data_IF_850016177140
#
_entry.id   IF_850016177140
#
_cell.length_a   1.000
_cell.length_b   1.000
_cell.length_c   1.000
_cell.angle_alpha   90.00
_cell.angle_beta   90.00
_cell.angle_gamma   90.00
#
_symmetry.space_group_name_H-M   'P 1'
#
loop_
_entity.id
_entity.type
_entity.pdbx_description
1 polymer ?
#
# COMPACT_ATOMS: atom_id res chain seq x y z
N UNK A 1 2.44 11.55 -1.45
CA UNK A 1 1.37 12.48 -0.75
C UNK A 1 1.32 13.08 -0.07
N UNK A 2 1.66 14.63 -0.78
CA UNK A 2 2.43 15.81 0.38
C UNK A 2 1.37 17.13 0.23
N UNK A 3 -0.23 16.69 0.73
CA UNK A 3 -0.93 17.82 0.78
C UNK A 3 -0.96 18.21 2.05
N UNK A 4 0.01 19.07 3.08
CA UNK A 4 -0.11 19.22 4.15
C UNK A 4 -1.09 20.37 4.29
N UNK A 5 -1.70 20.43 5.07
CA UNK A 5 -2.87 21.65 5.48
C UNK A 5 -3.64 21.59 4.58
N UNK A 6 -4.42 20.52 3.99
CA UNK A 6 -5.57 20.47 3.12
C UNK A 6 -6.77 21.35 3.41
N UNK A 7 -7.87 21.89 2.43
CA UNK A 7 -8.99 22.45 2.36
C UNK A 7 -9.94 21.24 2.21
N UNK A 8 -9.36 19.84 1.89
CA UNK A 8 -10.66 19.13 1.30
C UNK A 8 -9.76 17.43 2.07
N UNK A 9 -10.42 16.65 2.06
CA UNK A 9 -9.45 15.25 2.05
C UNK A 9 -8.92 14.88 0.52
N UNK A 10 -8.10 13.67 1.11
CA UNK A 10 -6.80 13.38 -0.58
C UNK A 10 -7.60 12.14 -0.37
N UNK A 11 -7.97 11.74 -1.86
CA UNK A 11 -8.02 9.49 -1.97
C UNK A 11 -6.66 9.13 -2.00
N UNK A 12 -6.51 7.96 -1.01
CA UNK A 12 -5.19 7.62 -1.66
C UNK A 12 -5.97 6.14 -1.66
N UNK A 13 -4.34 5.42 -2.58
CA UNK A 13 -4.79 3.98 -2.54
C UNK A 13 -3.48 3.09 -1.92
N UNK A 14 -3.03 1.80 -1.58
CA UNK A 14 -2.18 1.16 -0.98
C UNK A 14 -2.45 -0.06 -2.10
N UNK A 15 -0.87 -0.87 -1.70
CA UNK A 15 -1.37 -2.06 -2.42
C UNK A 15 -0.85 -3.08 -1.50
N UNK A 16 -1.30 -4.48 -0.97
CA UNK A 16 -0.37 -5.45 -0.73
C UNK A 16 -0.50 -6.39 -1.66
N UNK A 17 1.29 -6.52 -1.82
CA UNK A 17 1.46 -7.13 -3.30
C UNK A 17 2.19 -8.48 -2.45
N UNK A 18 1.82 -9.86 -2.63
CA UNK A 18 2.33 -10.67 -1.73
C UNK A 18 2.63 -11.96 -2.69
N UNK A 19 3.80 -12.40 -3.13
CA UNK A 19 4.43 -13.43 -3.56
C UNK A 19 5.52 -13.70 -3.02
N UNK A 20 5.35 -15.40 -2.99
CA UNK A 20 6.20 -16.41 -2.60
C UNK A 20 6.29 -16.17 -0.92
N UNK A 21 5.12 -15.94 -0.37
CA UNK A 21 5.77 -15.23 0.86
C UNK A 21 6.45 -14.64 1.51
N UNK A 22 6.40 -13.22 0.52
CA UNK A 22 7.27 -12.58 0.91
C UNK A 22 6.04 -10.75 0.19
N UNK A 23 6.41 -9.74 1.01
CA UNK A 23 5.62 -8.60 0.55
C UNK A 23 6.16 -7.30 -0.01
N UNK A 24 5.75 -6.55 -0.72
CA UNK A 24 5.96 -5.46 -0.87
C UNK A 24 6.48 -4.37 -0.66
N UNK A 25 7.24 -3.62 -0.14
CA UNK A 25 7.32 -2.19 1.06
C UNK A 25 8.35 -1.79 0.29
N UNK A 26 7.93 0.00 0.84
CA UNK A 26 8.66 1.03 0.07
C UNK A 26 9.42 1.54 1.02
N UNK A 27 10.00 2.74 1.13
CA UNK A 27 10.78 3.60 2.36
C UNK A 27 10.12 4.67 1.28
N UNK A 28 9.57 5.39 2.29
CA UNK A 28 8.74 6.90 2.03
C UNK A 28 10.25 7.59 1.86
N UNK A 29 10.06 8.57 0.37
CA UNK A 29 10.58 9.73 0.48
C UNK A 29 10.61 10.90 0.88
N UNK A 30 9.17 11.12 1.19
CA UNK A 30 8.44 12.58 1.35
C UNK A 30 7.42 11.94 3.06
N UNK A 31 7.24 13.36 3.36
CA UNK A 31 5.70 13.64 4.10
C UNK A 31 4.75 13.11 3.46
N UNK A 32 3.32 12.34 4.58
CA UNK A 32 4.18 12.02 6.00
C UNK A 32 4.40 11.09 5.89
N UNK A 33 5.04 10.34 7.38
CA UNK A 33 5.60 9.11 7.64
C UNK A 33 7.34 8.92 6.43
N UNK A 34 7.75 10.23 6.37
CA UNK A 34 8.94 9.94 5.22
C UNK A 34 10.40 9.46 6.44
N UNK A 35 10.62 8.58 5.51
CA UNK A 35 11.67 7.54 6.42
C UNK A 35 11.20 6.21 6.81
N UNK A 36 10.05 6.31 7.03
CA UNK A 36 9.37 5.14 6.91
C UNK A 36 8.84 4.21 6.03
N UNK A 37 9.42 2.66 6.29
CA UNK A 37 8.42 1.55 5.42
C UNK A 37 6.87 1.55 5.51
N UNK A 38 6.87 1.50 4.11
CA UNK A 38 4.92 1.27 4.30
C UNK A 38 4.78 0.53 3.03
N UNK A 39 3.54 0.53 2.63
CA UNK A 39 3.24 -0.38 1.70
C UNK A 39 3.10 0.46 0.67
N UNK A 40 3.50 0.14 -0.58
CA UNK A 40 3.54 0.64 -2.08
C UNK A 40 1.89 1.36 -2.39
N UNK A 41 1.84 3.08 -2.69
CA UNK A 41 0.53 3.87 -2.79
C UNK A 41 0.61 4.60 -2.96
N UNK A 42 -0.20 6.13 -3.04
CA UNK A 42 -0.22 7.43 -3.48
C UNK A 42 -1.83 8.00 -3.85
N UNK A 43 -2.15 9.07 -4.62
CA UNK A 43 -3.37 9.73 -4.79
C UNK A 43 -3.60 9.07 -5.72
N UNK A 44 -5.13 8.95 -5.73
CA UNK A 44 -5.58 8.73 -6.81
C UNK A 44 -6.03 10.47 -7.64
N UNK A 45 -5.62 10.28 -9.28
CA UNK A 45 -5.85 11.75 -9.91
C UNK A 45 -6.90 11.37 -10.21
N UNK A 46 -7.38 13.08 -10.96
CA UNK A 46 -8.66 13.12 -11.57
C UNK A 46 -8.86 12.35 -12.86
N UNK A 47 -10.02 11.84 -12.69
CA UNK A 47 -10.51 11.22 -14.19
C UNK A 47 -9.58 9.99 -14.00
N UNK A 48 -8.94 8.87 -12.82
CA UNK A 48 -8.59 8.04 -13.05
C UNK A 48 -9.44 7.42 -12.21
N UNK A 49 -9.41 6.02 -12.51
CA UNK A 49 -10.24 4.88 -11.21
C UNK A 49 -9.69 4.18 -10.39
N UNK A 50 -10.25 3.88 -9.17
CA UNK A 50 -9.12 3.36 -7.89
C UNK A 50 -8.00 2.76 -8.53
N UNK A 51 -8.75 1.72 -9.34
CA UNK A 51 -7.66 0.50 -9.75
C UNK A 51 -6.63 0.77 -10.90
N UNK A 52 -7.04 1.91 -11.74
CA UNK A 52 -6.17 2.41 -12.51
C UNK A 52 -4.91 3.11 -11.35
N UNK A 53 -5.37 3.97 -10.42
CA UNK A 53 -4.04 4.02 -9.05
C UNK A 53 -3.54 3.38 -9.00
N UNK A 54 -4.06 2.48 -8.21
CA UNK A 54 -2.90 1.19 -7.09
C UNK A 54 -2.35 0.64 -8.38
N UNK A 55 -2.46 0.30 -9.97
CA UNK A 55 -1.64 -0.40 -10.93
C UNK A 55 -0.42 0.36 -11.17
N UNK A 56 -0.82 2.23 -11.41
CA UNK A 56 0.14 3.31 -11.60
C UNK A 56 1.08 3.85 -10.34
N UNK A 57 0.85 3.77 -9.61
CA UNK A 57 1.43 3.71 -8.00
C UNK A 57 2.18 2.51 -7.97
N UNK A 58 2.02 1.42 -7.76
CA UNK A 58 2.67 0.20 -7.16
C UNK A 58 3.78 0.61 -8.59
N UNK A 59 3.84 0.27 -10.22
CA UNK A 59 4.87 0.59 -11.40
C UNK A 59 5.60 1.78 -10.85
N UNK A 60 5.15 3.10 -10.60
CA UNK A 60 5.75 4.25 -10.63
C UNK A 60 6.61 3.77 -9.11
N UNK A 61 6.62 3.30 -8.03
CA UNK A 61 7.07 2.77 -7.09
C UNK A 61 8.16 2.00 -6.58
N UNK A 62 7.62 0.67 -7.23
CA UNK A 62 8.37 -0.64 -7.83
C UNK A 62 9.00 -1.24 -8.24
N UNK A 63 8.26 -0.40 -9.39
CA UNK A 63 9.03 -1.42 -10.99
C UNK A 63 8.25 -2.09 -11.61
N UNK A 64 7.03 -3.23 -10.78
CA UNK A 64 6.22 -3.30 -10.78
C UNK A 64 5.00 -3.81 -11.57
N UNK A 65 4.27 -4.59 -12.99
CA UNK A 65 3.30 -4.47 -12.89
C UNK A 65 2.42 -5.72 -11.88
N UNK A 66 1.32 -5.27 -11.32
CA UNK A 66 0.57 -6.01 -10.83
C UNK A 66 -0.67 -5.51 -11.81
N UNK A 67 -1.85 -6.72 -11.03
CA UNK A 67 -3.39 -6.69 -11.29
C UNK A 67 -4.07 -6.70 -9.84
N UNK A 68 -4.80 -6.15 -9.41
CA UNK A 68 -5.62 -5.65 -8.65
C UNK A 68 -6.86 -7.36 -8.32
N UNK A 69 -6.44 -7.98 -6.78
CA UNK A 69 -7.54 -9.31 -6.40
C UNK A 69 -8.69 -8.99 -5.77
N UNK A 70 -8.29 -8.01 -4.90
CA UNK A 70 -9.22 -7.88 -3.81
C UNK A 70 -9.27 -6.65 -3.01
N UNK A 71 -10.20 -5.68 -2.70
CA UNK A 71 -10.20 -5.01 -2.12
C UNK A 71 -9.70 -5.23 -0.14
N UNK A 72 -9.72 -5.03 0.58
CA UNK A 72 -8.85 -4.98 2.13
C UNK A 72 -9.53 -4.20 2.78
N UNK A 73 -9.15 -3.12 2.90
CA UNK A 73 -9.40 -1.87 3.87
C UNK A 73 -9.81 -1.02 3.42
N UNK A 74 -11.19 -0.32 3.53
CA UNK A 74 -11.32 1.56 3.34
C UNK A 74 -11.14 1.98 5.30
N UNK A 75 -10.39 3.23 5.11
CA UNK A 75 -9.87 4.06 6.34
C UNK A 75 -9.70 5.49 5.80
N UNK A 76 -9.42 6.23 7.07
CA UNK A 76 -9.11 7.51 6.93
C UNK A 76 -7.78 7.19 7.63
N UNK A 77 -7.12 8.10 7.57
CA UNK A 77 -5.55 8.93 8.44
C UNK A 77 -6.09 10.46 8.77
N UNK A 78 -5.72 10.76 9.44
CA UNK A 78 -5.95 12.11 9.99
C UNK A 78 -4.84 12.77 10.97
N UNK A 79 -4.24 13.59 10.84
CA UNK A 79 -3.53 14.22 11.59
C UNK A 79 -3.56 16.08 12.00
N UNK A 80 -3.46 15.82 13.20
CA UNK A 80 -3.68 17.13 13.77
C UNK A 80 -2.38 17.52 13.97
N UNK A 81 -2.55 19.07 14.91
CA UNK A 81 -1.75 19.96 15.17
C UNK A 81 -2.15 20.41 16.32
N UNK A 82 -0.86 20.70 17.11
CA UNK A 82 -0.85 20.91 18.58
C UNK A 82 -2.33 21.88 18.93
N UNK A 83 -2.53 23.27 17.87
CA UNK A 83 -3.51 24.01 17.88
C UNK A 83 -4.88 23.51 17.50
N UNK A 84 -4.82 22.29 16.79
CA UNK A 84 -6.41 21.57 16.91
C UNK A 84 -6.20 21.64 14.62
N UNK A 85 -5.39 22.20 13.98
CA UNK A 85 -5.60 22.40 12.66
C UNK A 85 -5.45 20.94 12.53
N UNK A 86 -6.03 20.56 10.98
CA UNK A 86 -5.97 19.36 10.31
C UNK A 86 -4.45 19.51 9.54
N UNK A 87 -3.48 19.20 9.82
CA UNK A 87 -2.64 19.01 8.94
C UNK A 87 -2.48 17.95 7.78
N UNK A 88 -2.85 16.69 8.35
CA UNK A 88 -2.84 15.67 7.10
C UNK A 88 -4.75 14.72 6.90
N UNK A 89 -4.94 14.84 5.55
CA UNK A 89 -6.73 14.40 5.81
C UNK A 89 -6.71 13.23 4.69
N UNK A 90 -6.85 11.97 4.52
CA UNK A 90 -6.43 11.18 3.53
C UNK A 90 -7.75 9.91 3.78
N UNK A 91 -8.61 9.78 2.82
CA UNK A 91 -8.94 8.58 2.60
C UNK A 91 -8.52 7.38 1.93
N UNK A 92 -8.46 6.14 2.93
CA UNK A 92 -7.36 5.29 1.94
C UNK A 92 -8.35 3.77 1.75
N UNK A 93 -7.64 3.28 0.81
CA UNK A 93 -8.38 2.16 0.29
C UNK A 93 -7.11 0.91 -0.48
N UNK A 94 -6.84 -0.07 0.57
CA UNK A 94 -5.72 -0.90 0.42
C UNK A 94 -6.33 -1.88 -0.58
N UNK A 95 -5.40 -2.55 -1.32
CA UNK A 95 -5.71 -3.85 -2.40
C UNK A 95 -4.94 -4.60 -2.32
N UNK A 96 -5.68 -6.23 -2.48
CA UNK A 96 -4.44 -7.00 -2.65
C UNK A 96 -4.02 -6.89 -4.05
N UNK A 97 -3.15 -7.09 -4.53
CA UNK A 97 -2.35 -7.59 -5.78
C UNK A 97 -1.20 -8.63 -5.94
N UNK A 98 -1.58 -8.77 -7.32
CA UNK A 98 -0.71 -10.44 -7.53
C UNK A 98 0.34 -10.01 -8.46
N UNK A 99 1.78 -10.08 -8.80
CA UNK A 99 2.52 -10.17 -9.34
C UNK A 99 2.05 -10.04 -11.02
N UNK A 100 2.50 -9.63 -11.50
CA UNK A 100 2.03 -9.60 -13.11
C UNK A 100 4.02 -9.94 -13.81
N UNK A 101 4.63 -8.83 -13.87
CA UNK A 101 5.49 -8.57 -14.53
C UNK A 101 6.86 -6.98 -13.80
N UNK A 102 7.86 -7.60 -14.41
CA UNK A 102 9.00 -6.29 -13.97
C UNK A 102 9.86 -6.74 -12.85
N UNK A 103 11.10 -5.71 -12.84
CA UNK A 103 11.80 -5.79 -12.34
C UNK A 103 12.08 -4.53 -11.02
N UNK A 104 11.97 -5.38 -9.93
CA UNK A 104 12.03 -4.65 -8.42
C UNK A 104 13.08 -3.37 -8.44
N UNK A 105 12.51 -2.13 -8.63
CA UNK A 105 13.06 -1.07 -8.70
C UNK A 105 12.75 0.13 -8.02
N UNK A 106 13.11 1.13 -6.97
CA UNK A 106 12.82 2.26 -6.69
C UNK A 106 12.81 3.21 -7.39
N UNK A 107 11.48 3.75 -7.52
CA UNK A 107 11.11 5.09 -8.12
C UNK A 107 11.45 5.89 -7.76
N UNK A 108 11.73 7.57 -8.45
CA UNK A 108 12.32 8.72 -7.85
C UNK A 108 11.38 9.30 -6.45
N UNK A 109 10.03 8.98 -6.08
CA UNK A 109 9.49 9.75 -4.89
C UNK A 109 9.93 8.45 -3.91
N UNK A 110 10.66 6.95 -3.71
CA UNK A 110 10.91 6.05 -3.20
C UNK A 110 12.60 6.30 -2.56
N UNK A 111 12.69 6.11 -0.86
CA UNK A 111 14.37 6.07 -1.11
C UNK A 111 14.29 4.43 -1.29
N UNK A 112 13.63 3.44 -1.13
CA UNK A 112 13.96 2.55 -1.36
C UNK A 112 12.36 1.08 -1.34
N UNK A 113 12.72 -0.22 -1.91
CA UNK A 113 11.64 -0.66 -2.33
C UNK A 113 12.62 -2.43 -1.72
N UNK A 114 11.73 -3.28 -1.06
CA UNK A 114 12.18 -4.69 -0.68
C UNK A 114 11.25 -5.75 -0.51
N UNK A 115 11.27 -6.52 -0.94
CA UNK A 115 10.45 -8.03 -0.98
C UNK A 115 10.88 -7.72 0.64
N UNK A 116 10.07 -8.23 1.49
CA UNK A 116 10.11 -8.79 2.68
C UNK A 116 9.61 -9.85 3.24
N UNK A 117 10.07 -10.87 3.94
CA UNK A 117 9.23 -12.20 4.57
C UNK A 117 8.19 -11.95 5.16
N UNK A 118 6.91 -11.90 5.08
CA UNK A 118 6.30 -12.58 5.97
C UNK A 118 6.38 -12.71 7.56
N UNK A 119 7.11 -13.16 7.34
CA UNK A 119 7.61 -13.71 8.86
C UNK A 119 9.08 -12.48 9.52
N UNK A 120 9.10 -11.41 8.69
CA UNK A 120 10.23 -10.57 9.61
C UNK A 120 9.62 -9.35 9.60
N UNK A 121 8.31 -8.94 9.21
CA UNK A 121 8.01 -7.88 9.44
C UNK A 121 8.21 -6.51 10.59
N UNK A 122 8.43 -7.26 11.55
CA UNK A 122 8.83 -6.56 12.77
C UNK A 122 10.13 -5.34 12.98
N UNK A 123 10.88 -5.63 12.06
CA UNK A 123 11.90 -5.03 11.81
C UNK A 123 11.62 -3.53 11.09
N UNK A 124 10.65 -3.42 10.28
CA UNK A 124 10.52 -2.93 9.41
C UNK A 124 9.27 -1.47 10.41
N UNK A 125 8.79 -1.31 11.79
CA UNK A 125 8.45 -0.85 12.41
C UNK A 125 6.83 -0.20 11.47
N UNK A 126 6.16 -1.05 11.00
CA UNK A 126 4.63 -0.87 9.93
C UNK A 126 3.87 -0.57 11.01
N UNK A 127 3.08 0.52 10.41
CA UNK A 127 2.00 0.92 11.16
C UNK A 127 1.23 -0.50 11.81
N UNK A 128 0.11 -0.41 12.76
CA UNK A 128 -0.71 -1.39 13.05
C UNK A 128 -1.63 -1.37 11.80
N UNK A 129 -2.29 -0.56 11.36
CA UNK A 129 -3.20 -0.55 10.00
C UNK A 129 -2.43 -1.67 8.91
N UNK A 130 -1.23 -0.74 8.47
CA UNK A 130 -0.44 -1.65 7.62
C UNK A 130 -0.04 -3.78 7.90
N UNK A 131 0.47 -3.68 9.14
CA UNK A 131 0.19 -5.14 9.41
C UNK A 131 -0.75 -5.61 9.48
N UNK A 132 -2.04 -5.44 9.91
CA UNK A 132 -3.71 -5.66 9.85
C UNK A 132 -4.23 -6.01 7.93
N UNK A 133 -3.64 -5.03 7.68
CA UNK A 133 -4.12 -5.08 6.06
C UNK A 133 -3.23 -6.12 5.38
N UNK A 134 -2.11 -6.11 5.82
CA UNK A 134 -1.13 -7.55 5.29
C UNK A 134 -2.01 -8.65 5.37
N UNK A 135 -2.10 -8.96 6.66
CA UNK A 135 -2.58 -10.28 7.62
C UNK A 135 -3.79 -10.45 6.90
N UNK A 136 -4.57 -9.74 6.92
CA UNK A 136 -6.11 -9.87 6.00
C UNK A 136 -5.54 -10.28 4.31
N UNK A 137 -4.57 -9.73 3.59
CA UNK A 137 -4.47 -10.32 2.07
C UNK A 137 -3.73 -11.98 2.48
N UNK A 138 -3.26 -11.85 3.83
CA UNK A 138 -2.40 -13.46 3.63
C UNK A 138 -3.59 -14.40 3.94
N UNK A 139 -4.52 -14.02 4.69
CA UNK A 139 -5.58 -14.48 5.14
C UNK A 139 -6.04 -15.32 4.03
N UNK A 140 -6.64 -14.36 2.71
CA UNK A 140 -7.50 -14.21 1.77
C UNK A 140 -6.70 -15.07 0.97
N UNK A 141 -5.09 -15.02 0.53
CA UNK A 141 -4.95 -15.80 -0.29
C UNK A 141 -4.54 -17.58 0.45
N UNK A 142 -4.49 -18.25 1.98
CA UNK A 142 -4.58 -18.89 1.97
C UNK A 142 -6.24 -19.80 2.45
N UNK A 143 -6.98 -18.96 1.89
CA UNK A 143 -8.45 -19.24 2.19
C UNK A 143 -8.82 -19.82 0.48
N UNK A 144 -8.37 -18.87 -0.60
CA UNK A 144 -8.51 -18.71 -1.98
C UNK A 144 -7.75 -20.41 -2.30
N UNK A 145 -6.16 -20.64 -1.91
CA UNK A 145 -5.68 -22.05 -2.33
C UNK A 145 -6.05 -23.31 -1.32
N UNK A 146 -6.46 -22.77 -0.14
CA UNK A 146 -7.17 -24.07 0.24
C UNK A 146 -8.57 -24.48 -0.29
N UNK A 147 -9.33 -23.92 -0.89
CA UNK A 147 -10.50 -23.60 -1.50
C UNK A 147 -9.90 -24.48 -3.06
N UNK A 148 -9.14 -24.03 -3.72
CA UNK A 148 -8.85 -24.59 -4.69
C UNK A 148 -8.09 -26.49 -4.40
N UNK A 149 -7.69 -26.52 -3.51
CA UNK A 149 -7.24 -27.70 -3.46
C UNK A 149 -8.27 -28.99 -3.01
N UNK A 150 -9.57 -28.10 -2.36
CA UNK A 150 -11.06 -29.00 -2.28
C UNK A 150 -11.46 -29.28 -3.34
N UNK A 151 -11.61 -27.75 -3.99
CA UNK A 151 -12.76 -28.02 -5.23
C UNK A 151 -12.37 -28.35 -6.46
N UNK A 152 -11.12 -29.36 -6.46
CA UNK A 152 -11.56 -30.69 -8.03
C UNK A 152 -12.23 -31.45 -8.32
#
# INVERSE_FOLDING_TARGET
>A
MKRAYPSEPSFGVGAVIIENGNVVLVRRGQPPLDGRWTLPGGLVELGESIEQAVIREVEEETGWLVRVVKELALFDFIEKDDDGSVRYHYVLADFLCAYVRGELAAGSDVKDVRRVSLDELAGYELTPKALEVIEEGRRYLRGTSAVNQQGC
#
